data_IF_589220177512
#
_entry.id   IF_589220177512
#
_cell.length_a   1.000
_cell.length_b   1.000
_cell.length_c   1.000
_cell.angle_alpha   90.00
_cell.angle_beta   90.00
_cell.angle_gamma   90.00
#
_symmetry.space_group_name_H-M   'P 1'
#
loop_
_entity.id
_entity.type
_entity.pdbx_description
1 polymer ?
#
# COMPACT_ATOMS: atom_id res chain seq x y z
N UNK A 1 -2.02 -15.87 -23.82
CA UNK A 1 -2.54 -14.76 -23.66
C UNK A 1 -2.70 -15.28 -22.04
N UNK A 2 -2.79 -14.76 -20.95
CA UNK A 2 -2.14 -13.53 -20.54
C UNK A 2 -1.67 -12.88 -19.06
N UNK A 3 -0.80 -12.72 -19.12
CA UNK A 3 0.10 -12.02 -18.04
C UNK A 3 0.44 -10.63 -17.62
N UNK A 4 -0.04 -9.95 -18.81
CA UNK A 4 -0.31 -8.07 -19.08
C UNK A 4 -1.05 -8.11 -18.43
N UNK A 5 -2.37 -8.46 -18.72
CA UNK A 5 -3.93 -7.99 -18.07
C UNK A 5 -3.87 -8.09 -16.51
N UNK A 6 -2.96 -8.79 -16.34
CA UNK A 6 -2.89 -9.29 -14.50
C UNK A 6 -2.09 -8.06 -13.79
N UNK A 7 -1.31 -7.23 -15.00
CA UNK A 7 -0.04 -6.54 -14.00
C UNK A 7 -0.69 -5.10 -14.31
N UNK A 8 -1.61 -4.67 -15.10
CA UNK A 8 -2.21 -3.12 -15.28
C UNK A 8 -3.44 -3.00 -14.02
N UNK A 9 -4.23 -4.32 -13.60
CA UNK A 9 -5.24 -4.60 -12.86
C UNK A 9 -4.30 -4.20 -10.97
N UNK A 10 -2.68 -4.55 -11.04
CA UNK A 10 -2.55 -4.68 -10.27
C UNK A 10 -1.85 -3.62 -9.60
N UNK A 11 -1.28 -2.58 -10.85
CA UNK A 11 -1.11 -1.38 -10.63
C UNK A 11 -1.82 -0.30 -10.23
N UNK A 12 -3.06 -0.30 -11.01
CA UNK A 12 -4.14 0.69 -10.42
C UNK A 12 -4.63 0.50 -8.76
N UNK A 13 -4.08 -0.86 -8.59
CA UNK A 13 -4.67 -1.98 -6.87
C UNK A 13 -3.65 -1.02 -5.71
N UNK A 14 -2.35 -1.39 -6.35
CA UNK A 14 -1.27 -1.07 -5.84
C UNK A 14 -1.30 1.24 -5.64
N UNK A 15 -1.65 1.66 -6.70
CA UNK A 15 -1.85 3.07 -6.47
C UNK A 15 -2.95 3.99 -5.65
N UNK A 16 -4.03 2.64 -5.50
CA UNK A 16 -4.96 2.98 -4.91
C UNK A 16 -4.65 2.84 -3.38
N UNK A 17 -3.68 1.65 -3.19
CA UNK A 17 -3.39 1.21 -1.67
C UNK A 17 -1.96 2.62 -0.76
N UNK A 18 -1.42 3.10 -2.19
CA UNK A 18 -0.66 3.87 -1.59
C UNK A 18 -1.23 5.22 -1.21
N UNK A 19 -2.24 5.72 -2.08
CA UNK A 19 -3.02 6.92 -1.88
C UNK A 19 -3.93 6.89 -0.37
N UNK A 20 -4.48 5.57 -0.02
CA UNK A 20 -4.51 5.17 1.15
C UNK A 20 -4.33 5.21 2.34
N UNK A 21 -3.04 4.80 2.05
CA UNK A 21 -1.93 4.39 3.61
C UNK A 21 -1.20 5.91 3.74
N UNK A 22 -0.76 6.69 2.41
CA UNK A 22 -0.50 8.26 2.60
C UNK A 22 -1.76 9.11 3.01
N UNK A 23 -3.43 9.13 3.05
CA UNK A 23 -3.88 9.32 4.16
C UNK A 23 -4.10 9.34 5.22
N UNK A 24 -4.19 7.73 5.52
CA UNK A 24 -4.48 7.01 6.95
C UNK A 24 -3.47 6.34 6.67
N UNK A 25 -2.48 6.54 7.40
CA UNK A 25 -1.38 5.74 8.36
C UNK A 25 -1.95 4.51 9.05
N UNK A 26 -2.98 4.90 9.84
CA UNK A 26 -3.08 3.94 10.92
C UNK A 26 -4.26 2.57 10.08
N UNK A 27 -3.94 2.12 9.02
CA UNK A 27 -4.42 1.26 8.49
C UNK A 27 -3.24 0.32 7.68
N UNK A 28 -2.35 0.82 8.28
CA UNK A 28 -0.74 0.47 8.02
C UNK A 28 -0.66 -1.10 9.20
N UNK A 29 -0.37 -1.99 9.07
CA UNK A 29 0.13 -2.90 10.60
C UNK A 29 1.24 -2.01 11.20
N UNK A 30 0.98 -2.10 12.80
CA UNK A 30 1.59 -1.54 14.13
C UNK A 30 2.80 -1.39 13.47
N UNK A 31 3.87 -2.33 13.35
CA UNK A 31 5.28 -1.95 12.91
C UNK A 31 5.77 -1.00 11.97
N UNK A 32 4.83 -0.69 10.82
CA UNK A 32 5.21 -0.02 10.20
C UNK A 32 4.50 1.57 10.40
N UNK A 33 3.48 1.58 11.25
CA UNK A 33 2.99 3.12 12.22
C UNK A 33 4.43 3.42 13.33
N UNK A 34 4.63 2.31 13.57
CA UNK A 34 5.82 2.77 14.65
C UNK A 34 7.50 3.47 13.82
N UNK A 35 7.23 2.59 12.84
CA UNK A 35 9.00 3.21 11.28
C UNK A 35 8.45 4.61 11.25
N UNK A 36 7.03 5.16 10.56
CA UNK A 36 6.76 6.32 10.43
C UNK A 36 7.04 7.62 11.68
N UNK A 37 6.37 6.86 12.28
CA UNK A 37 6.50 7.77 13.75
C UNK A 37 8.02 7.70 13.88
N UNK A 38 8.59 6.89 14.05
CA UNK A 38 10.35 6.77 14.97
C UNK A 38 11.12 7.93 13.71
N UNK A 39 10.76 7.66 12.57
CA UNK A 39 11.53 8.46 11.05
C UNK A 39 11.24 9.96 11.25
N UNK A 40 12.56 10.51 10.74
CA UNK A 40 12.37 11.92 11.00
C UNK A 40 10.94 11.97 9.96
N UNK A 41 10.14 13.15 10.67
CA UNK A 41 8.86 13.62 10.73
C UNK A 41 9.10 14.34 8.82
N UNK A 42 7.75 13.42 8.21
CA UNK A 42 8.09 14.11 7.16
C UNK A 42 6.86 13.29 6.25
N UNK A 43 6.07 14.45 4.99
CA UNK A 43 5.57 13.33 3.89
C UNK A 43 6.29 12.39 3.56
N UNK A 44 8.11 12.39 2.96
CA UNK A 44 8.49 11.83 2.23
C UNK A 44 9.24 10.39 3.28
N UNK A 45 9.35 10.59 4.37
CA UNK A 45 9.68 9.42 5.04
C UNK A 45 9.07 8.51 5.48
N UNK A 46 7.33 8.97 5.45
CA UNK A 46 6.03 8.23 5.43
C UNK A 46 5.99 7.55 3.84
N UNK A 47 6.26 8.63 2.73
CA UNK A 47 6.06 7.64 1.77
C UNK A 47 6.70 6.41 1.07
N UNK A 48 8.13 6.85 1.45
CA UNK A 48 9.05 5.56 1.42
C UNK A 48 8.78 4.35 2.46
N UNK A 49 8.20 4.39 3.83
CA UNK A 49 8.13 3.21 4.41
C UNK A 49 6.70 2.83 3.71
N UNK A 50 5.49 3.22 3.09
CA UNK A 50 4.74 2.88 2.37
C UNK A 50 5.16 2.28 1.44
N UNK A 51 5.52 2.63 0.57
CA UNK A 51 6.37 2.23 -0.38
C UNK A 51 7.23 0.87 -0.17
N UNK A 52 8.17 0.98 0.55
CA UNK A 52 8.86 -0.51 0.84
C UNK A 52 7.51 -1.69 1.71
N UNK A 53 6.71 -0.98 2.24
CA UNK A 53 5.47 -1.90 2.43
C UNK A 53 5.00 -2.65 1.16
N UNK A 54 4.38 -1.57 0.55
CA UNK A 54 3.61 -2.17 -1.00
C UNK A 54 5.02 -2.73 -1.76
N UNK A 55 6.17 -3.09 -1.63
CA UNK A 55 6.86 -3.33 -2.61
C UNK A 55 7.38 -4.98 -1.88
N UNK A 56 6.90 -5.04 -0.74
CA UNK A 56 6.95 -6.52 -0.02
C UNK A 56 5.92 -7.29 -0.14
N UNK A 57 4.63 -6.59 -0.68
CA UNK A 57 3.42 -7.65 -1.04
C UNK A 57 3.71 -8.20 -2.60
N UNK A 58 2.97 -9.46 -2.48
CA UNK A 58 2.73 -10.06 -3.49
C UNK A 58 0.89 -9.44 -4.17
N UNK A 59 1.40 -9.30 -5.50
CA UNK A 59 0.26 -9.81 -6.72
C UNK A 59 -1.24 -9.75 -5.62
N UNK A 60 -1.20 -11.04 -5.63
CA UNK A 60 -2.31 -11.43 -4.90
C UNK A 60 -2.93 -11.16 -3.20
N UNK A 61 -1.57 -10.81 -2.66
CA UNK A 61 -1.89 -10.11 -1.41
C UNK A 61 -3.07 -8.78 -1.51
N UNK A 62 -1.87 -7.82 -2.31
CA UNK A 62 -2.32 -6.54 -3.01
C UNK A 62 -3.55 -6.60 -3.37
N UNK A 63 -4.29 -7.75 -4.09
CA UNK A 63 -5.78 -7.16 -4.54
C UNK A 63 -6.52 -7.93 -3.56
N UNK A 64 -5.98 -8.68 -2.13
CA UNK A 64 -7.30 -8.95 -1.04
C UNK A 64 -7.21 -7.98 -0.18
N UNK A 65 -5.96 -7.40 0.11
CA UNK A 65 -5.98 -5.84 0.80
C UNK A 65 -6.84 -5.07 0.16
N UNK A 66 -6.59 -4.13 -1.16
CA UNK A 66 -7.72 -3.97 -1.79
C UNK A 66 -8.97 -4.00 -1.74
N UNK A 67 -9.56 -4.99 -2.35
CA UNK A 67 -10.94 -5.61 -1.43
C UNK A 67 -11.31 -5.25 -0.27
N UNK A 68 -10.33 -5.84 0.90
CA UNK A 68 -11.18 -5.39 1.87
C UNK A 68 -10.63 -3.98 2.45
N UNK A 69 -9.99 -3.35 1.93
CA UNK A 69 -9.95 -1.67 2.01
C UNK A 69 -10.74 -0.90 1.59
N UNK A 70 -11.16 -1.38 0.54
CA UNK A 70 -11.04 -0.49 -0.90
C UNK A 70 -12.54 -0.57 -1.56
N UNK A 71 -13.00 -2.28 -1.49
CA UNK A 71 -14.20 -2.45 -2.58
C UNK A 71 -15.19 -2.76 -1.55
N UNK A 72 -15.16 -2.27 -0.24
CA UNK A 72 -16.23 -1.62 0.32
C UNK A 72 -16.51 -0.36 0.34
N UNK A 73 -17.16 0.15 -0.76
CA UNK A 73 -17.30 1.47 -1.14
C UNK A 73 -18.91 1.26 -2.12
#
# INVERSE_FOLDING_TARGET
>A
PSVVEMREQVTGVIDALFELFMADPDKLPEAWQQEIAAGPGGATARARVVADYIAGMTDRFALGEHARLISCR
#
